data_IF_813005184204
#
_entry.id   IF_813005184204
#
_cell.length_a   1.000
_cell.length_b   1.000
_cell.length_c   1.000
_cell.angle_alpha   90.00
_cell.angle_beta   90.00
_cell.angle_gamma   90.00
#
_symmetry.space_group_name_H-M   'P 1'
#
loop_
_entity.id
_entity.type
_entity.pdbx_description
1 polymer ?
#
# COMPACT_ATOMS: atom_id res chain seq x y z
N UNK A 1 22.86 21.01 11.55
CA UNK A 1 22.57 20.89 10.27
C UNK A 1 21.93 19.62 9.89
N UNK A 2 21.10 19.11 10.29
CA UNK A 2 20.75 17.65 9.75
C UNK A 2 19.84 17.84 8.21
N UNK A 3 20.97 17.57 7.56
CA UNK A 3 20.64 17.21 5.51
C UNK A 3 19.44 15.97 5.84
N UNK A 4 18.05 16.67 5.53
CA UNK A 4 17.68 15.78 5.26
C UNK A 4 17.14 15.26 3.53
N UNK A 5 18.21 14.25 3.55
CA UNK A 5 17.86 13.52 2.03
C UNK A 5 16.85 12.98 1.62
N UNK A 6 16.27 13.60 0.38
CA UNK A 6 14.69 13.99 0.25
C UNK A 6 13.83 12.18 0.03
N UNK A 7 12.91 12.87 1.09
CA UNK A 7 11.96 11.45 1.71
C UNK A 7 10.70 11.37 0.75
N UNK A 8 10.92 12.56 -0.45
CA UNK A 8 9.46 13.16 -1.19
C UNK A 8 9.11 12.13 -2.32
N UNK A 9 10.29 11.32 -2.94
CA UNK A 9 10.39 10.51 -3.86
C UNK A 9 9.71 9.46 -4.17
N UNK A 10 10.23 8.64 -2.98
CA UNK A 10 9.77 7.33 -2.56
C UNK A 10 7.95 7.11 -1.83
N UNK A 11 7.97 8.41 -1.20
CA UNK A 11 6.52 8.43 -0.43
C UNK A 11 5.75 8.70 -2.09
N UNK A 12 6.25 9.94 -2.87
CA UNK A 12 5.61 10.09 -3.85
C UNK A 12 5.39 8.82 -4.89
N UNK A 13 5.96 7.93 -5.19
CA UNK A 13 5.88 6.78 -5.92
C UNK A 13 4.64 5.60 -5.28
N UNK A 14 4.83 5.69 -3.69
CA UNK A 14 4.03 4.94 -3.09
C UNK A 14 2.52 5.40 -3.61
N UNK A 15 2.03 6.39 -3.40
CA UNK A 15 0.89 7.45 -3.43
C UNK A 15 0.60 7.17 -4.85
N UNK A 16 1.35 7.50 -6.02
CA UNK A 16 1.09 7.30 -7.64
C UNK A 16 0.82 6.13 -7.75
N UNK A 17 1.19 5.05 -7.12
CA UNK A 17 0.89 3.25 -7.50
C UNK A 17 -0.76 3.36 -7.04
N UNK A 18 -0.85 3.59 -5.64
CA UNK A 18 -2.20 4.06 -5.04
C UNK A 18 -3.06 4.47 -5.95
N UNK A 19 -2.89 5.21 -6.69
CA UNK A 19 -3.64 6.26 -7.61
C UNK A 19 -4.01 5.60 -8.83
N UNK A 20 -2.64 5.37 -9.35
CA UNK A 20 -2.91 4.48 -10.83
C UNK A 20 -3.71 3.07 -10.47
N UNK A 21 -3.82 2.07 -9.48
CA UNK A 21 -4.23 1.17 -9.05
C UNK A 21 -6.27 1.56 -8.95
N UNK A 22 -6.48 2.89 -8.11
CA UNK A 22 -7.68 3.27 -8.00
C UNK A 22 -8.29 3.56 -9.24
N UNK A 23 -7.11 4.53 -10.01
CA UNK A 23 -8.01 4.32 -11.54
C UNK A 23 -8.42 3.23 -12.55
N UNK A 24 -7.21 2.16 -12.35
CA UNK A 24 -7.70 0.81 -13.02
C UNK A 24 -8.91 0.32 -12.56
N UNK A 25 -8.70 0.15 -11.56
CA UNK A 25 -9.93 -0.32 -10.70
C UNK A 25 -11.26 0.40 -10.81
N UNK A 26 -11.69 1.21 -11.58
CA UNK A 26 -12.87 2.02 -11.72
C UNK A 26 -13.46 2.21 -9.95
N UNK A 27 -12.21 1.92 -8.91
CA UNK A 27 -13.37 2.51 -7.57
C UNK A 27 -12.98 4.14 -7.23
N UNK A 28 -11.83 4.06 -7.71
CA UNK A 28 -11.40 5.61 -7.64
C UNK A 28 -11.24 5.82 -6.03
N UNK A 29 -11.66 6.70 -5.30
CA UNK A 29 -11.55 6.65 -4.25
C UNK A 29 -12.20 5.69 -3.04
N UNK A 30 -13.14 5.13 -3.25
CA UNK A 30 -13.35 4.19 -2.81
C UNK A 30 -12.25 2.59 -2.77
N UNK A 31 -11.16 2.76 -3.61
CA UNK A 31 -9.77 1.76 -3.84
C UNK A 31 -9.75 1.31 -1.97
N UNK A 32 -10.40 0.14 -1.29
CA UNK A 32 -9.87 -0.71 -0.27
C UNK A 32 -8.19 -0.79 -0.16
N UNK A 33 -7.62 0.05 0.96
CA UNK A 33 -6.50 0.04 0.97
C UNK A 33 -6.48 -0.56 2.47
N UNK A 34 -5.53 -1.57 3.09
CA UNK A 34 -5.24 -1.69 4.35
C UNK A 34 -3.81 -1.28 4.43
N UNK A 35 -3.56 -1.00 5.66
CA UNK A 35 -2.00 -0.47 6.31
C UNK A 35 -2.26 -1.50 7.26
N UNK A 36 -1.00 -2.19 7.71
CA UNK A 36 -1.01 -2.96 8.73
C UNK A 36 0.61 -2.61 9.49
N UNK A 37 0.62 -2.08 10.23
CA UNK A 37 1.80 -1.96 11.36
C UNK A 37 1.77 -2.07 12.78
N UNK A 38 2.29 -3.02 13.47
CA UNK A 38 2.17 -2.83 14.55
C UNK A 38 2.74 -1.71 15.47
N UNK A 39 3.38 -0.80 14.95
CA UNK A 39 4.05 0.27 15.99
C UNK A 39 2.95 1.61 15.91
N UNK A 40 2.07 1.53 15.10
CA UNK A 40 1.13 2.64 14.57
C UNK A 40 1.73 3.80 14.01
N UNK A 41 2.63 3.70 13.56
CA UNK A 41 3.53 5.01 12.40
C UNK A 41 3.32 4.73 11.31
N UNK A 42 2.27 5.42 11.36
CA UNK A 42 1.25 5.49 9.98
C UNK A 42 1.95 6.68 8.88
N UNK A 43 2.49 7.69 9.53
CA UNK A 43 3.00 9.40 8.82
C UNK A 43 4.11 9.02 8.14
N UNK A 44 3.85 9.43 6.67
CA UNK A 44 2.71 10.76 5.94
C UNK A 44 1.45 10.49 5.68
N UNK A 45 1.41 8.82 5.74
CA UNK A 45 0.03 8.00 5.05
C UNK A 45 -1.13 8.89 5.10
N UNK A 46 -1.77 9.19 6.48
CA UNK A 46 -3.03 10.01 6.71
C UNK A 46 -3.30 11.12 5.60
N UNK A 47 -2.28 11.99 5.70
CA UNK A 47 -2.35 13.45 4.70
C UNK A 47 -2.73 12.50 3.13
N UNK A 48 -2.07 11.90 2.61
CA UNK A 48 -1.81 11.63 1.51
C UNK A 48 -3.51 10.93 1.06
N UNK A 49 -3.79 9.63 1.96
CA UNK A 49 -4.90 8.81 1.68
C UNK A 49 -6.42 9.83 2.16
N UNK A 50 -6.32 11.09 2.93
CA UNK A 50 -7.29 11.61 2.89
C UNK A 50 -8.66 11.79 2.45
N UNK A 51 -8.36 11.59 1.26
CA UNK A 51 -9.13 11.63 -0.04
C UNK A 51 -9.96 10.04 0.05
N UNK A 52 -9.29 9.24 0.18
CA UNK A 52 -9.96 7.58 0.18
C UNK A 52 -11.37 7.09 1.65
N UNK A 53 -11.89 6.78 1.30
CA UNK A 53 -12.82 6.13 1.82
C UNK A 53 -12.62 4.85 2.38
N UNK A 54 -12.19 4.25 2.31
CA UNK A 54 -12.31 2.97 2.31
C UNK A 54 -10.59 2.51 2.88
N UNK A 55 -9.89 3.33 3.80
CA UNK A 55 -8.60 3.02 4.09
C UNK A 55 -8.71 2.55 5.67
N UNK A 56 -7.86 1.36 5.93
CA UNK A 56 -8.00 0.56 7.34
C UNK A 56 -6.62 0.69 7.98
N UNK A 57 -6.84 1.13 9.00
CA UNK A 57 -5.04 1.36 9.75
C UNK A 57 -5.11 0.38 10.70
N UNK A 58 -4.29 -0.42 10.91
CA UNK A 58 -4.40 -1.81 11.75
C UNK A 58 -2.86 -2.15 12.30
N UNK A 59 -3.04 -1.88 13.98
CA UNK A 59 -2.41 -1.44 14.76
C UNK A 59 -1.95 -3.90 14.92
N UNK A 60 -2.52 -4.34 14.48
CA UNK A 60 -2.34 -5.78 14.50
C UNK A 60 -3.04 -6.11 13.38
N UNK A 61 -2.63 -7.53 12.88
CA UNK A 61 -2.81 -8.38 11.51
C UNK A 61 -4.42 -8.65 11.97
N UNK A 62 -5.67 -7.73 11.11
CA UNK A 62 -6.67 -8.35 10.85
C UNK A 62 -6.96 -9.84 10.31
N UNK A 63 -8.11 -10.32 10.88
CA UNK A 63 -9.02 -11.67 10.98
C UNK A 63 -9.20 -11.35 9.36
N UNK A 64 -9.61 -10.84 8.29
CA UNK A 64 -9.75 -10.53 7.14
C UNK A 64 -8.83 -9.31 6.91
N UNK A 65 -7.79 -9.70 6.29
CA UNK A 65 -6.59 -8.83 5.80
C UNK A 65 -6.70 -8.85 3.87
N UNK A 66 -7.28 -9.12 2.94
CA UNK A 66 -7.73 -9.09 1.88
C UNK A 66 -8.06 -7.31 1.56
N UNK A 67 -7.74 -6.90 1.14
CA UNK A 67 -8.23 -5.47 0.37
C UNK A 67 -7.80 -4.96 -1.43
N UNK A 68 -8.01 -4.17 -1.54
CA UNK A 68 -7.65 -3.91 -3.25
C UNK A 68 -6.07 -3.71 -3.25
N UNK A 69 -5.49 -3.31 -1.59
CA UNK A 69 -4.02 -3.12 -1.47
C UNK A 69 -3.77 -3.10 -0.22
N UNK A 70 -2.91 -3.95 -0.06
CA UNK A 70 -2.13 -4.22 1.28
C UNK A 70 -0.75 -3.48 1.76
N UNK A 71 -0.67 -2.44 2.25
CA UNK A 71 0.89 -1.32 2.45
C UNK A 71 1.08 -2.35 4.18
N UNK A 72 2.28 -3.64 4.21
CA UNK A 72 2.74 -4.09 5.45
C UNK A 72 3.98 -3.58 5.54
N UNK A 73 4.92 -3.84 6.98
CA UNK A 73 5.67 -3.86 7.22
C UNK A 73 6.20 -5.18 6.94
N UNK A 74 7.38 -5.30 6.30
CA UNK A 74 8.14 -6.50 6.13
C UNK A 74 8.02 -7.69 7.05
N UNK A 75 8.44 -6.99 8.47
CA UNK A 75 8.20 -8.30 9.58
C UNK A 75 7.33 -8.83 9.45
N UNK A 76 5.85 -8.21 9.17
CA UNK A 76 4.72 -8.87 9.53
C UNK A 76 3.99 -9.63 8.36
N UNK A 77 4.98 -9.42 7.08
CA UNK A 77 4.04 -9.90 5.71
C UNK A 77 3.78 -11.35 5.49
N UNK A 78 4.89 -12.47 6.50
CA UNK A 78 4.50 -13.53 6.48
C UNK A 78 3.75 -14.34 7.13
N UNK A 79 3.23 -13.43 8.57
CA UNK A 79 2.28 -13.57 9.10
C UNK A 79 0.94 -13.01 8.35
N UNK A 80 1.06 -11.72 7.74
CA UNK A 80 -0.09 -11.41 7.14
C UNK A 80 -0.77 -12.17 5.94
N UNK A 81 0.25 -13.09 5.24
CA UNK A 81 -0.35 -13.63 3.60
C UNK A 81 -0.65 -14.81 4.25
N UNK A 82 -0.72 -15.68 5.74
CA UNK A 82 -1.38 -16.57 6.21
C UNK A 82 -3.32 -16.36 6.10
N UNK A 83 -3.04 -15.11 6.41
CA UNK A 83 -4.48 -14.89 6.40
C UNK A 83 -5.54 -13.95 4.96
N UNK A 84 -4.46 -14.36 3.89
CA UNK A 84 -4.88 -13.74 2.54
C UNK A 84 -5.49 -14.97 2.06
N UNK A 85 -6.59 -14.40 1.29
CA UNK A 85 -7.56 -15.20 0.18
C UNK A 85 -7.18 -15.48 -0.89
N UNK A 86 -7.17 -13.88 -1.66
CA UNK A 86 -6.50 -13.44 -2.60
C UNK A 86 -4.84 -13.75 -3.34
N UNK A 87 -4.76 -13.76 -3.96
CA UNK A 87 -2.94 -13.62 -5.06
C UNK A 87 -3.24 -12.29 -4.97
N UNK A 88 -1.13 -12.00 -4.72
CA UNK A 88 -1.15 -10.42 -4.55
C UNK A 88 0.08 -10.52 -5.19
N UNK A 89 0.26 -9.46 -6.06
CA UNK A 89 2.14 -9.21 -6.68
C UNK A 89 2.18 -8.24 -5.62
N UNK A 90 3.59 -8.19 -5.14
CA UNK A 90 4.27 -8.03 -3.87
C UNK A 90 5.52 -6.87 -4.60
N UNK A 91 5.66 -5.80 -4.35
CA UNK A 91 6.56 -4.70 -4.22
C UNK A 91 7.11 -3.98 -3.39
N UNK A 92 8.51 -3.87 -3.24
CA UNK A 92 8.75 -3.04 -2.19
C UNK A 92 8.59 -1.39 -2.29
N UNK A 93 8.44 -0.50 -1.24
CA UNK A 93 8.09 0.86 -1.76
C UNK A 93 8.75 1.29 -0.10
N UNK A 94 9.34 2.18 -0.20
CA UNK A 94 9.83 3.47 1.03
C UNK A 94 8.81 3.77 1.67
N UNK A 95 8.30 4.18 3.07
CA UNK A 95 7.53 4.84 3.48
C UNK A 95 8.43 6.62 3.56
N UNK A 96 9.43 6.12 4.25
CA UNK A 96 10.86 7.50 4.36
C UNK A 96 12.06 6.94 4.97
N UNK A 97 13.12 7.66 4.49
CA UNK A 97 14.32 7.11 4.69
C UNK A 97 14.84 5.97 5.78
N UNK A 98 14.95 4.43 5.68
CA UNK A 98 14.93 3.81 6.89
C UNK A 98 13.48 2.85 7.34
N UNK A 99 12.34 3.32 6.29
CA UNK A 99 11.20 2.73 6.84
C UNK A 99 10.54 2.10 5.36
N UNK A 100 10.73 0.65 5.28
CA UNK A 100 10.00 0.02 3.99
C UNK A 100 8.65 -0.65 4.58
N UNK A 101 8.00 -0.43 3.26
CA UNK A 101 6.62 -1.18 3.47
C UNK A 101 6.77 -2.40 1.89
N UNK A 102 6.04 -3.36 2.11
CA UNK A 102 5.60 -4.16 1.12
C UNK A 102 4.22 -3.52 1.02
N UNK A 103 3.81 -3.12 -0.38
CA UNK A 103 2.90 -2.32 -1.60
C UNK A 103 2.07 -4.00 -1.64
N UNK A 104 1.50 -5.01 -1.55
CA UNK A 104 0.88 -5.74 -2.63
C UNK A 104 -0.48 -5.40 -2.58
N UNK A 105 -0.60 -5.68 -3.69
CA UNK A 105 -1.72 -5.23 -5.16
C UNK A 105 -1.95 -6.63 -5.69
N UNK A 106 -3.41 -6.58 -5.04
CA UNK A 106 -4.72 -7.93 -5.92
C UNK A 106 -3.75 -8.06 -7.20
N UNK A 107 -3.70 -9.32 -7.15
CA UNK A 107 -2.71 -10.09 -8.56
C UNK A 107 -3.88 -10.07 -9.73
N UNK A 108 -5.18 -9.53 -9.74
CA UNK A 108 -5.83 -8.98 -11.23
C UNK A 108 -5.75 -7.51 -11.43
N UNK A 109 -5.59 -6.82 -10.19
CA UNK A 109 -5.33 -5.32 -10.93
C UNK A 109 -4.06 -4.91 -10.97
N UNK A 110 -2.94 -5.66 -10.43
CA UNK A 110 -1.86 -5.73 -11.48
C UNK A 110 -1.92 -6.39 -12.92
N UNK A 111 -2.08 -7.39 -12.97
CA UNK A 111 -2.56 -7.50 -14.57
C UNK A 111 -2.83 -6.71 -15.26
N UNK A 112 -4.48 -6.06 -15.07
CA UNK A 112 -4.84 -4.96 -15.80
C UNK A 112 -3.96 -3.76 -15.66
N UNK A 113 -3.35 -3.48 -15.15
CA UNK A 113 -2.42 -2.30 -14.98
C UNK A 113 -1.04 -2.39 -15.59
N UNK A 114 -1.29 -3.94 -15.63
CA UNK A 114 0.24 -3.87 -16.78
C UNK A 114 -0.27 -4.34 -18.39
N UNK A 115 -1.20 -4.40 -18.51
CA UNK A 115 -1.99 -4.76 -19.73
C UNK A 115 -2.44 -3.19 -20.16
N UNK A 116 -2.53 -2.15 -19.06
CA UNK A 116 -3.16 -0.87 -19.61
C UNK A 116 -1.70 0.19 -20.12
N UNK A 117 -0.34 -0.11 -19.64
CA UNK A 117 0.86 0.07 -20.26
C UNK A 117 1.69 -0.44 -21.28
N UNK A 118 0.77 -1.55 -21.96
CA UNK A 118 1.56 -1.85 -22.74
C UNK A 118 1.22 -1.76 -24.47
N UNK A 119 0.49 -1.02 -24.55
CA UNK A 119 -0.42 -0.33 -25.36
C UNK A 119 -0.08 0.88 -25.90
#
# INVERSE_FOLDING_TARGET
PYVYAHPSRAMEKLVDRVHDIAAISGKGKELHVNIIRTDGDYWPLPWYFRGYTRIGWWHAIPEQADADMILVAPELYESVQKHLKNEYFVEFQALRPGVLLYACIRQDLWDEFIAGRGG
#
